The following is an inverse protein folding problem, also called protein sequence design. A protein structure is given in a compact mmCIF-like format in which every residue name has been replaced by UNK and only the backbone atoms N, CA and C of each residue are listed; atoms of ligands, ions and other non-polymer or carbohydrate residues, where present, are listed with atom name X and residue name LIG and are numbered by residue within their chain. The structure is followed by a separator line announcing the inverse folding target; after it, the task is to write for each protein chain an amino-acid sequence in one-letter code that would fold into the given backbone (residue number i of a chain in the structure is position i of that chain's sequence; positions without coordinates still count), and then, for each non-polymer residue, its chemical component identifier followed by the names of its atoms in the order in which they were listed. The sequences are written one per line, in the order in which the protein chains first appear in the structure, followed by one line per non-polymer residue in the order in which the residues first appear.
data_IF_369090110867
#
_entry.id   IF_369090110867
#
_cell.length_a   1.000
_cell.length_b   1.000
_cell.length_c   1.000
_cell.angle_alpha   90.00
_cell.angle_beta   90.00
_cell.angle_gamma   90.00
#
_symmetry.space_group_name_H-M   'P 1'
#
loop_
_entity.id
_entity.type
_entity.pdbx_description
1 polymer ?
#
# COMPACT_ATOMS: atom_id res chain seq x y z
N UNK A 1 22.72 11.45 -19.56
CA UNK A 1 23.04 10.24 -19.14
C UNK A 1 21.66 9.24 -19.99
N UNK A 2 21.97 7.93 -20.03
CA UNK A 2 21.04 7.28 -20.95
C UNK A 2 20.90 5.74 -20.08
N UNK A 3 19.51 5.45 -20.13
CA UNK A 3 19.10 4.39 -19.18
C UNK A 3 18.56 3.55 -19.77
N UNK A 4 18.94 2.63 -19.54
CA UNK A 4 17.97 0.98 -20.14
C UNK A 4 16.41 0.70 -20.00
N UNK A 5 15.37 0.00 -20.62
CA UNK A 5 14.51 -0.40 -20.03
C UNK A 5 14.13 -1.32 -19.93
N UNK A 6 13.52 -1.99 -19.11
CA UNK A 6 12.69 -3.45 -18.89
C UNK A 6 11.09 -3.34 -19.24
N UNK A 7 11.02 -4.69 -19.99
CA UNK A 7 9.77 -4.74 -20.58
C UNK A 7 8.54 -4.71 -19.94
N UNK A 8 7.29 -3.93 -20.19
CA UNK A 8 6.15 -3.69 -19.32
C UNK A 8 5.18 -4.31 -18.49
N UNK A 9 4.45 -4.53 -17.54
CA UNK A 9 3.86 -5.46 -16.92
C UNK A 9 3.04 -5.25 -16.14
N UNK A 10 1.93 -6.00 -15.56
CA UNK A 10 0.73 -5.48 -14.75
C UNK A 10 1.32 -5.97 -13.28
N UNK A 11 0.73 -5.83 -12.64
CA UNK A 11 0.78 -5.57 -11.25
C UNK A 11 -0.80 -5.94 -10.22
N UNK A 12 -0.82 -6.33 -9.37
CA UNK A 12 -2.07 -6.66 -8.66
C UNK A 12 -0.98 -6.43 -7.27
N UNK A 13 -2.10 -5.64 -6.50
CA UNK A 13 -2.21 -4.44 -5.57
C UNK A 13 -3.02 -5.26 -4.53
N UNK A 14 -3.06 -5.46 -3.30
CA UNK A 14 -3.44 -5.42 -2.56
C UNK A 14 -3.00 -4.80 -0.89
N UNK A 15 -4.32 -4.37 -0.14
CA UNK A 15 -3.60 -4.04 1.04
C UNK A 15 -4.07 -4.43 2.51
N UNK A 16 -3.54 -4.73 3.45
CA UNK A 16 -3.83 -5.01 4.49
C UNK A 16 -3.67 -4.51 5.42
N UNK A 17 -5.16 -3.58 6.48
CA UNK A 17 -4.78 -3.06 7.42
C UNK A 17 -4.54 -4.36 8.69
N UNK A 18 -3.36 -3.78 9.54
CA UNK A 18 -3.30 -4.12 10.52
C UNK A 18 -2.79 -3.49 11.79
N UNK A 19 -2.94 -3.86 13.18
CA UNK A 19 -2.37 -3.77 14.28
C UNK A 19 -0.84 -3.37 13.82
N UNK A 20 -0.36 -2.09 14.28
CA UNK A 20 1.32 -1.85 14.49
C UNK A 20 1.53 -2.52 15.63
N UNK A 21 1.14 -3.28 16.44
CA UNK A 21 1.52 -3.78 17.49
C UNK A 21 2.43 -5.24 16.89
N UNK A 22 2.10 -5.60 15.96
CA UNK A 22 3.08 -7.21 15.23
C UNK A 22 3.97 -6.15 14.17
N UNK A 23 4.27 -4.96 14.07
CA UNK A 23 4.94 -4.48 12.76
C UNK A 23 6.50 -5.35 12.67
N UNK A 24 6.64 -5.46 14.02
CA UNK A 24 8.38 -5.70 14.00
C UNK A 24 8.59 -7.67 13.85
N UNK A 25 7.47 -7.93 13.85
CA UNK A 25 7.38 -9.62 13.58
C UNK A 25 7.10 -9.80 12.03
N UNK A 26 6.60 -9.40 11.62
CA UNK A 26 5.77 -9.68 9.98
C UNK A 26 6.49 -8.80 8.85
N UNK A 27 7.25 -7.54 8.84
CA UNK A 27 7.82 -6.98 8.11
C UNK A 27 8.61 -7.89 7.49
N UNK A 28 9.51 -8.94 7.97
CA UNK A 28 10.47 -9.37 7.29
C UNK A 28 10.13 -10.90 6.14
N UNK A 29 8.96 -11.34 6.57
CA UNK A 29 7.98 -11.85 6.03
C UNK A 29 7.11 -11.17 4.70
N UNK A 30 6.56 -10.23 5.14
CA UNK A 30 6.11 -9.22 4.48
C UNK A 30 6.86 -9.18 3.10
N UNK A 31 8.20 -8.55 2.79
CA UNK A 31 9.07 -7.91 2.43
C UNK A 31 9.83 -9.66 1.36
N UNK A 32 9.41 -11.02 2.13
CA UNK A 32 10.17 -11.54 1.24
C UNK A 32 8.98 -12.20 0.37
N UNK A 33 7.92 -12.25 1.08
CA UNK A 33 6.55 -12.88 0.04
C UNK A 33 6.47 -11.92 -1.13
N UNK A 34 6.27 -10.75 -1.07
CA UNK A 34 6.23 -9.70 -2.19
C UNK A 34 7.45 -9.06 -3.06
N UNK A 35 7.53 -9.23 -4.43
CA UNK A 35 8.47 -8.42 -5.36
C UNK A 35 8.40 -7.12 -4.80
N UNK A 36 7.48 -6.19 -4.93
CA UNK A 36 7.07 -4.92 -4.70
C UNK A 36 6.65 -4.56 -3.19
N UNK A 37 7.15 -5.33 -1.81
CA UNK A 37 6.48 -5.23 -1.12
C UNK A 37 6.70 -3.62 -0.56
N UNK A 38 5.69 -3.03 0.18
CA UNK A 38 5.41 -1.79 0.56
C UNK A 38 4.90 -2.01 2.14
N UNK A 39 5.11 -1.01 3.32
CA UNK A 39 4.30 -0.66 4.42
C UNK A 39 4.35 0.52 4.80
N UNK A 40 3.25 1.27 4.77
CA UNK A 40 2.62 2.34 4.86
C UNK A 40 2.44 2.36 6.80
N UNK A 41 2.98 2.96 7.76
CA UNK A 41 2.57 2.98 9.08
C UNK A 41 2.20 4.46 9.58
N UNK A 42 0.91 4.37 10.20
CA UNK A 42 0.01 5.46 10.86
C UNK A 42 0.11 5.27 12.41
N UNK A 43 0.77 5.81 12.63
CA UNK A 43 1.36 5.48 14.43
C UNK A 43 0.21 6.24 15.75
N UNK A 44 -0.31 7.09 14.98
CA UNK A 44 -1.49 7.37 15.62
C UNK A 44 -2.89 7.05 15.90
N UNK A 45 -2.89 5.67 14.67
CA UNK A 45 -3.94 4.96 14.38
C UNK A 45 -3.46 3.72 15.14
N UNK A 46 -2.79 3.33 15.46
CA UNK A 46 -1.96 2.21 15.51
C UNK A 46 -2.37 0.99 14.33
N UNK A 47 -1.93 1.66 13.23
CA UNK A 47 -2.44 0.89 12.55
C UNK A 47 -0.97 0.80 11.25
N UNK A 48 -0.71 -0.65 10.50
CA UNK A 48 0.08 -0.70 9.32
C UNK A 48 -0.63 -1.24 8.27
N UNK A 49 -0.34 -0.25 7.50
CA UNK A 49 -0.85 -0.86 5.82
C UNK A 49 -0.15 -1.69 5.40
N UNK A 50 -0.41 -2.90 5.37
CA UNK A 50 0.89 -3.68 4.63
C UNK A 50 0.79 -4.10 3.10
N UNK A 51 1.01 -3.71 2.02
CA UNK A 51 0.87 -3.58 0.38
C UNK A 51 1.38 -4.84 0.05
N UNK A 52 0.29 -5.84 -0.42
CA UNK A 52 1.27 -7.06 -1.07
C UNK A 52 0.99 -6.41 -2.33
N UNK A 53 2.06 -6.41 -3.06
CA UNK A 53 2.24 -5.95 -4.85
C UNK A 53 3.24 -7.21 -5.82
N UNK A 54 2.32 -7.36 -6.33
CA UNK A 54 3.44 -8.74 -7.37
C UNK A 54 2.97 -8.95 -8.61
N UNK A 55 3.73 -9.37 -9.47
CA UNK A 55 3.52 -8.94 -10.86
C UNK A 55 2.55 -9.84 -11.26
N UNK A 56 1.54 -10.02 -12.64
CA UNK A 56 0.37 -10.81 -12.88
C UNK A 56 0.73 -10.59 -14.52
N UNK A 57 -0.16 -11.93 -14.96
CA UNK A 57 0.21 -11.89 -16.40
C UNK A 57 -0.69 -10.84 -17.10
N UNK A 58 -0.34 -10.27 -18.39
CA UNK A 58 -0.51 -9.38 -18.72
C UNK A 58 -2.29 -9.14 -19.22
N UNK A 59 -3.00 -10.19 -19.52
CA UNK A 59 -4.14 -10.76 -19.34
C UNK A 59 -4.86 -10.63 -18.05
N UNK A 60 -4.62 -10.40 -16.96
CA UNK A 60 -5.33 -10.07 -15.77
C UNK A 60 -6.45 -9.50 -15.41
N UNK A 61 -7.35 -9.98 -15.20
CA UNK A 61 -8.28 -8.52 -15.04
C UNK A 61 -8.62 -7.77 -13.88
N UNK A 62 -9.14 -6.46 -13.23
CA UNK A 62 -8.98 -6.28 -12.45
C UNK A 62 -10.48 -6.43 -11.80
N UNK A 63 -10.62 -5.79 -10.67
CA UNK A 63 -12.37 -5.91 -10.02
C UNK A 63 -12.49 -4.28 -9.89
N UNK A 64 -12.04 -2.96 -10.53
CA UNK A 64 -12.25 -1.69 -10.28
C UNK A 64 -12.04 -1.44 -8.97
N UNK A 65 -11.79 -1.89 -8.20
CA UNK A 65 -11.54 -1.17 -6.85
C UNK A 65 -10.18 -0.78 -6.16
N UNK A 66 -10.19 0.75 -5.86
CA UNK A 66 -9.30 1.28 -5.03
C UNK A 66 -8.86 1.65 -3.83
N UNK A 67 -8.53 0.68 -3.20
CA UNK A 67 -8.56 0.82 -1.32
C UNK A 67 -7.36 1.30 -1.14
N UNK A 68 -6.36 2.06 -1.84
CA UNK A 68 -5.73 3.48 -1.08
C UNK A 68 -6.02 4.56 -0.61
N UNK A 69 -5.71 3.98 1.07
CA UNK A 69 -6.13 5.52 1.80
C UNK A 69 -6.08 6.84 1.64
N UNK A 70 -5.27 7.13 0.41
CA UNK A 70 -4.98 8.72 0.50
C UNK A 70 -5.55 9.29 -0.74
N UNK A 71 -6.94 8.50 -1.16
CA UNK A 71 -7.67 8.58 -2.30
C UNK A 71 -9.36 8.27 -1.55
N UNK A 72 -9.66 8.02 0.21
CA UNK A 72 -10.53 7.73 0.43
C UNK A 72 -11.60 9.03 0.82
N UNK A 73 -12.91 9.52 1.10
CA UNK A 73 -13.25 10.04 1.44
C UNK A 73 -12.74 10.39 2.81
N UNK A 74 -12.32 11.62 3.19
CA UNK A 74 -12.18 12.11 4.84
C UNK A 74 -13.16 12.79 4.95
N UNK A 75 -14.03 12.58 6.44
CA UNK A 75 -14.50 13.79 7.24
C UNK A 75 -13.22 15.19 6.91
N UNK A 76 -14.55 16.03 6.47
CA UNK A 76 -13.90 17.28 6.15
C UNK A 76 -13.95 17.99 7.66
N UNK A 77 -13.92 17.78 8.91
CA UNK A 77 -14.17 18.68 10.01
C UNK A 77 -12.70 18.00 10.23
N UNK A 78 -11.70 16.70 9.77
CA UNK A 78 -10.73 16.21 10.53
C UNK A 78 -9.68 16.95 9.66
N UNK A 79 -9.88 17.24 8.07
CA UNK A 79 -9.37 18.00 7.45
C UNK A 79 -9.14 19.24 7.97
N UNK A 80 -9.84 19.83 8.30
CA UNK A 80 -10.06 21.23 8.63
C UNK A 80 -8.79 21.12 10.10
N UNK A 81 -9.76 20.38 11.21
CA UNK A 81 -8.63 20.77 12.31
C UNK A 81 -7.17 20.45 11.73
N UNK A 82 -6.68 19.12 11.36
CA UNK A 82 -5.21 19.31 10.80
C UNK A 82 -4.39 20.67 9.93
N UNK A 83 -5.45 21.43 9.52
CA UNK A 83 -4.78 22.44 8.49
C UNK A 83 -4.87 23.47 9.68
N UNK A 84 -5.43 23.68 10.76
CA UNK A 84 -5.58 24.55 11.55
C UNK A 84 -4.40 24.97 12.70
N UNK A 85 -3.65 23.65 13.08
CA UNK A 85 -2.35 22.85 13.88
C UNK A 85 -1.07 23.38 13.32
#
# INVERSE_FOLDING_TARGET
VMLSLEPAFKRSITNYFKSDSQFEEIFTDHARQHEFADITWYPSQHVAVFRADDRVPINSSGDGRNDFLGFQPQNIVVSASVRAS
#
